data_IF_858591698738
#
_entry.id   IF_858591698738
#
_cell.length_a   1.000
_cell.length_b   1.000
_cell.length_c   1.000
_cell.angle_alpha   90.00
_cell.angle_beta   90.00
_cell.angle_gamma   90.00
#
_symmetry.space_group_name_H-M   'P 1'
#
loop_
_entity.id
_entity.type
_entity.pdbx_description
1 polymer ?
#
# COMPACT_ATOMS: atom_id res chain seq x y z
N UNK A 1 33.78 -48.15 10.26
CA UNK A 1 33.33 -46.94 9.59
C UNK A 1 32.00 -46.52 9.75
N UNK A 2 32.32 -45.30 10.99
CA UNK A 2 31.36 -44.91 11.46
C UNK A 2 30.85 -43.97 10.18
N UNK A 3 29.72 -44.03 10.03
CA UNK A 3 28.54 -43.03 9.05
C UNK A 3 28.42 -41.85 10.34
N UNK A 4 28.85 -40.71 10.02
CA UNK A 4 28.41 -39.56 10.76
C UNK A 4 27.02 -38.74 9.84
N UNK A 5 26.17 -39.54 10.43
CA UNK A 5 24.78 -38.80 9.46
C UNK A 5 24.78 -36.91 10.24
N UNK A 6 25.26 -36.44 8.82
CA UNK A 6 25.11 -34.66 9.53
C UNK A 6 23.50 -34.41 9.27
N UNK A 7 23.10 -34.38 10.27
CA UNK A 7 22.06 -33.84 10.84
C UNK A 7 21.67 -32.99 9.98
N UNK A 8 20.64 -32.58 8.75
CA UNK A 8 20.53 -31.56 8.20
C UNK A 8 19.79 -30.80 9.07
N UNK A 9 20.14 -29.30 9.46
CA UNK A 9 19.54 -28.28 10.59
C UNK A 9 18.47 -27.85 9.52
N UNK A 10 17.36 -28.28 9.84
CA UNK A 10 15.89 -27.50 9.50
C UNK A 10 15.53 -26.06 9.79
N UNK A 11 16.80 -25.68 10.71
CA UNK A 11 16.96 -24.11 10.91
C UNK A 11 16.93 -23.08 10.06
N UNK A 12 16.45 -23.08 9.01
CA UNK A 12 16.99 -21.96 7.99
C UNK A 12 16.48 -20.63 8.66
N UNK A 13 16.86 -19.17 7.60
CA UNK A 13 16.27 -18.42 7.95
C UNK A 13 14.99 -18.25 7.86
N UNK A 14 14.11 -16.97 8.41
CA UNK A 14 12.38 -17.40 8.48
C UNK A 14 12.66 -16.06 8.47
N UNK A 15 10.90 -15.40 7.92
CA UNK A 15 10.97 -13.85 7.93
C UNK A 15 9.42 -13.43 8.24
N UNK A 16 8.92 -12.25 8.32
CA UNK A 16 7.76 -12.39 9.52
C UNK A 16 7.70 -11.15 8.64
N UNK A 17 6.47 -10.62 8.67
CA UNK A 17 5.87 -9.51 8.87
C UNK A 17 6.04 -8.67 9.53
N UNK A 18 6.61 -7.84 9.79
CA UNK A 18 6.50 -6.72 11.02
C UNK A 18 5.45 -5.41 10.99
N UNK A 19 5.28 -5.34 10.03
CA UNK A 19 4.26 -4.29 9.01
C UNK A 19 3.40 -4.44 8.41
N UNK A 20 1.71 -4.81 8.40
CA UNK A 20 1.16 -4.84 7.44
C UNK A 20 0.73 -3.18 7.33
N UNK A 21 0.54 -3.08 5.61
CA UNK A 21 -0.18 -2.06 5.18
C UNK A 21 -1.49 -1.79 5.70
N UNK A 22 -1.42 -0.27 5.47
CA UNK A 22 -3.29 0.08 5.93
C UNK A 22 -3.74 0.30 5.16
N UNK A 23 -5.31 0.87 5.37
CA UNK A 23 -6.13 1.49 4.54
C UNK A 23 -5.55 3.04 4.13
N UNK A 24 -5.68 4.06 3.26
CA UNK A 24 -5.49 5.04 2.51
C UNK A 24 -6.79 5.79 2.18
N UNK A 25 -6.98 7.01 3.19
CA UNK A 25 -7.82 7.70 2.58
C UNK A 25 -7.56 8.91 2.12
N UNK A 26 -7.89 9.38 0.85
CA UNK A 26 -7.28 10.47 0.23
C UNK A 26 -8.26 11.06 -0.48
N UNK A 27 -7.78 11.92 -0.91
CA UNK A 27 -8.88 12.93 -2.55
C UNK A 27 -8.29 12.87 -3.42
N UNK A 28 -9.22 12.92 -4.42
CA UNK A 28 -8.71 13.18 -6.19
C UNK A 28 -7.46 14.74 -6.32
N UNK A 29 -6.88 14.74 -7.34
CA UNK A 29 -6.17 15.56 -7.57
C UNK A 29 -7.29 16.80 -8.06
N UNK A 30 -7.03 18.21 -8.13
CA UNK A 30 -7.94 19.16 -8.33
C UNK A 30 -8.98 19.35 -7.37
N UNK A 31 -8.92 19.25 -5.94
CA UNK A 31 -9.89 19.41 -5.04
C UNK A 31 -8.87 20.58 -4.01
N UNK A 32 -9.53 21.76 -4.21
CA UNK A 32 -8.99 22.57 -2.89
C UNK A 32 -9.41 21.88 -1.54
N UNK A 33 -8.32 21.61 -1.05
CA UNK A 33 -8.75 21.39 0.49
C UNK A 33 -9.81 21.08 1.51
N UNK A 34 -10.08 20.02 1.74
CA UNK A 34 -11.31 19.26 2.70
C UNK A 34 -10.55 19.35 4.15
N UNK A 35 -11.74 20.40 4.97
CA UNK A 35 -10.95 19.96 7.00
C UNK A 35 -11.27 18.74 7.30
N UNK A 36 -10.41 18.34 7.53
CA UNK A 36 -10.44 17.02 8.27
C UNK A 36 -9.79 15.69 7.88
N UNK A 37 -9.28 15.22 6.89
CA UNK A 37 -8.65 14.00 6.38
C UNK A 37 -6.80 14.81 5.96
N UNK A 38 -6.66 13.22 6.67
CA UNK A 38 -5.06 13.36 6.79
C UNK A 38 -4.07 12.39 5.94
N UNK A 39 -3.69 13.53 4.72
CA UNK A 39 -3.10 12.96 3.82
C UNK A 39 -2.61 13.70 2.85
N UNK A 40 -2.25 13.74 1.74
CA UNK A 40 -1.37 14.36 0.68
C UNK A 40 -2.85 14.39 -0.66
N UNK A 41 -3.31 15.85 -0.63
CA UNK A 41 -4.60 15.33 -2.03
C UNK A 41 -3.75 14.84 -3.17
N UNK A 42 -4.19 13.71 -3.40
CA UNK A 42 -4.07 13.09 -5.09
C UNK A 42 -2.92 11.68 -4.74
N UNK A 43 -2.55 11.50 -3.45
CA UNK A 43 -1.31 10.57 -3.17
C UNK A 43 -1.83 9.46 -2.23
N UNK A 44 -1.44 8.57 -2.35
CA UNK A 44 -1.93 7.82 -1.08
C UNK A 44 -0.30 6.94 -1.49
N UNK A 45 0.17 6.69 0.27
CA UNK A 45 1.40 5.47 0.38
C UNK A 45 1.00 4.47 1.17
N UNK A 46 1.25 3.67 0.69
CA UNK A 46 1.38 2.09 1.27
C UNK A 46 2.74 1.58 1.83
N UNK A 47 2.60 1.05 3.02
CA UNK A 47 4.26 0.71 3.54
C UNK A 47 3.75 -0.76 4.26
N UNK A 48 4.94 -1.80 3.88
CA UNK A 48 4.68 -2.94 4.09
C UNK A 48 6.07 -3.33 4.98
N UNK A 49 6.46 -3.79 6.13
CA UNK A 49 7.82 -4.43 6.23
C UNK A 49 8.02 -5.60 6.78
N UNK A 50 9.06 -6.06 6.61
CA UNK A 50 9.36 -7.58 6.84
C UNK A 50 11.17 -7.72 7.46
N UNK A 51 11.15 -8.42 8.80
CA UNK A 51 12.05 -8.88 9.24
C UNK A 51 12.43 -10.32 9.15
N UNK A 52 13.93 -10.81 9.43
CA UNK A 52 14.66 -12.02 9.33
C UNK A 52 14.98 -12.36 10.58
N UNK A 53 14.33 -13.76 10.92
CA UNK A 53 15.12 -14.44 12.08
C UNK A 53 16.06 -14.98 11.46
N UNK A 54 17.29 -15.03 11.53
CA UNK A 54 18.27 -16.42 11.62
C UNK A 54 18.07 -17.10 12.38
N UNK A 55 17.47 -18.15 12.34
CA UNK A 55 16.85 -19.17 13.45
C UNK A 55 18.39 -19.99 14.32
N UNK A 56 18.15 -19.73 15.59
CA UNK A 56 19.40 -20.24 15.97
C UNK A 56 19.68 -21.76 15.79
N UNK A 57 20.77 -22.15 16.00
CA UNK A 57 21.83 -21.61 17.07
C UNK A 57 23.06 -21.29 15.81
N UNK A 58 24.19 -20.31 16.33
CA UNK A 58 25.23 -20.42 16.33
C UNK A 58 26.55 -21.38 16.02
N UNK A 59 26.12 -21.50 14.65
CA UNK A 59 27.59 -21.97 13.53
C UNK A 59 28.40 -20.83 13.57
N UNK A 60 29.30 -20.71 14.18
CA UNK A 60 30.45 -19.49 14.31
C UNK A 60 30.21 -19.66 12.60
N UNK A 61 30.51 -18.79 12.13
CA UNK A 61 30.58 -18.31 10.42
C UNK A 61 29.14 -17.92 9.77
N UNK A 62 28.06 -17.60 10.38
CA UNK A 62 27.01 -17.14 9.89
C UNK A 62 26.90 -16.28 10.17
N UNK A 63 27.41 -15.25 9.01
CA UNK A 63 27.42 -13.55 8.95
C UNK A 63 25.76 -13.05 8.94
N UNK A 64 25.37 -11.91 9.52
CA UNK A 64 23.82 -11.68 9.50
C UNK A 64 23.76 -11.13 8.45
N UNK A 65 24.73 -10.54 7.69
CA UNK A 65 24.85 -9.39 6.47
C UNK A 65 24.90 -10.05 4.93
N UNK A 66 24.55 -11.88 4.94
CA UNK A 66 24.72 -12.25 3.60
C UNK A 66 23.34 -12.38 2.74
N UNK A 67 22.24 -11.55 2.85
CA UNK A 67 20.87 -11.59 2.58
C UNK A 67 20.08 -10.71 2.50
N UNK A 68 19.40 -10.54 1.63
CA UNK A 68 18.84 -9.48 1.04
C UNK A 68 17.23 -9.45 1.20
N UNK A 69 16.41 -8.87 1.23
CA UNK A 69 14.60 -8.50 0.70
C UNK A 69 14.34 -8.65 -0.62
N UNK A 70 13.57 -9.31 -1.38
CA UNK A 70 13.10 -8.67 -2.79
C UNK A 70 11.19 -8.60 -2.07
N UNK A 71 11.19 -7.25 -2.58
CA UNK A 71 9.58 -7.35 -2.72
C UNK A 71 9.24 -7.06 -3.76
N UNK A 72 7.75 -6.97 -3.57
CA UNK A 72 6.87 -6.81 -4.76
C UNK A 72 5.81 -6.72 -4.52
N UNK A 73 5.33 -5.39 -5.00
CA UNK A 73 3.91 -5.10 -4.62
C UNK A 73 2.75 -5.90 -5.49
N UNK A 74 1.49 -6.15 -5.42
CA UNK A 74 0.21 -6.30 -6.43
C UNK A 74 -0.60 -6.03 -6.06
N UNK A 75 -1.82 -5.76 -7.39
CA UNK A 75 -2.91 -5.74 -6.62
C UNK A 75 -3.85 -6.77 -6.10
N UNK A 76 -5.07 -6.56 -5.24
CA UNK A 76 -5.48 -6.69 -4.76
C UNK A 76 -5.77 -8.34 -5.52
N UNK A 77 -6.28 -8.75 -6.63
CA UNK A 77 -6.59 -9.27 -7.75
C UNK A 77 -5.12 -10.14 -8.29
N UNK A 78 -3.88 -9.89 -7.45
CA UNK A 78 -2.84 -10.78 -7.83
C UNK A 78 -2.25 -10.30 -8.97
N UNK A 79 -2.35 -8.99 -9.44
CA UNK A 79 -1.60 -8.91 -10.73
C UNK A 79 -0.39 -7.78 -9.93
N UNK A 80 0.94 -8.22 -10.74
CA UNK A 80 2.36 -7.36 -9.79
C UNK A 80 2.12 -6.51 -10.56
N UNK A 81 2.53 -4.92 -9.73
CA UNK A 81 2.70 -3.85 -9.61
C UNK A 81 3.94 -3.77 -10.55
N UNK A 82 4.08 -2.32 -11.30
CA UNK A 82 5.04 -1.91 -12.14
C UNK A 82 4.90 -0.49 -11.48
N UNK A 83 6.37 0.41 -11.62
CA UNK A 83 6.75 1.96 -11.75
C UNK A 83 6.63 2.27 -12.94
N UNK A 84 5.72 3.41 -12.84
CA UNK A 84 5.76 3.94 -14.37
C UNK A 84 5.10 5.68 -13.75
N UNK A 85 4.16 6.57 -14.36
CA UNK A 85 4.31 7.98 -14.36
C UNK A 85 3.52 8.26 -12.71
N UNK A 86 2.28 7.31 -12.49
CA UNK A 86 2.08 7.51 -11.08
C UNK A 86 1.84 6.79 -10.27
N UNK A 87 2.83 5.48 -10.49
CA UNK A 87 3.40 4.60 -9.33
C UNK A 87 4.59 4.98 -8.95
N UNK A 88 5.10 4.26 -8.18
CA UNK A 88 6.67 4.53 -7.79
C UNK A 88 6.53 3.36 -6.46
N UNK A 89 7.81 2.52 -6.34
CA UNK A 89 8.33 1.42 -5.02
C UNK A 89 7.90 -0.05 -5.13
N UNK A 90 7.33 0.03 -6.07
CA UNK A 90 6.92 -1.19 -6.24
C UNK A 90 7.60 -2.69 -6.21
N UNK A 91 8.89 -2.51 -6.36
CA UNK A 91 9.82 -3.40 -5.34
C UNK A 91 10.61 -3.03 -4.16
N UNK A 92 9.42 -1.88 -3.23
CA UNK A 92 10.43 -1.33 -2.22
C UNK A 92 9.33 -1.79 -0.96
N UNK A 93 9.67 -1.38 0.53
CA UNK A 93 8.40 -1.41 1.35
C UNK A 93 7.65 -0.73 1.48
N UNK A 94 7.82 0.39 0.63
CA UNK A 94 6.97 1.35 0.57
C UNK A 94 6.18 1.61 -1.16
N UNK A 95 5.12 1.67 -1.33
CA UNK A 95 4.30 1.80 -2.71
C UNK A 95 3.99 3.33 -2.54
N UNK A 96 3.65 4.08 -3.16
CA UNK A 96 3.52 5.50 -3.79
C UNK A 96 2.39 5.15 -4.93
N UNK A 97 1.81 6.00 -4.51
CA UNK A 97 0.34 6.32 -5.85
C UNK A 97 0.07 7.52 -5.94
N UNK A 98 -0.12 8.32 -7.03
CA UNK A 98 0.29 9.91 -7.33
C UNK A 98 -1.09 9.76 -8.31
N UNK A 99 -1.78 11.28 -8.88
CA UNK A 99 -2.54 11.36 -9.62
C UNK A 99 -3.93 11.06 -9.48
N UNK A 100 -4.33 10.38 -8.26
CA UNK A 100 -5.22 9.63 -8.01
C UNK A 100 -6.36 10.74 -8.48
N UNK A 101 -8.10 9.46 -9.12
CA UNK A 101 -8.72 10.21 -9.48
C UNK A 101 -9.56 9.56 -8.80
N UNK A 102 -11.00 9.83 -8.91
CA UNK A 102 -12.53 9.49 -8.25
C UNK A 102 -13.25 9.20 -9.53
N UNK A 103 -14.29 8.14 -9.82
CA UNK A 103 -13.88 7.00 -9.17
C UNK A 103 -13.28 6.05 -9.77
N UNK A 104 -12.06 6.22 -10.29
CA UNK A 104 -11.38 5.39 -11.34
C UNK A 104 -10.42 4.86 -10.18
N UNK A 105 -9.83 5.03 -9.24
CA UNK A 105 -9.10 4.94 -7.95
C UNK A 105 -9.92 4.54 -6.47
N UNK A 106 -10.92 4.03 -6.34
CA UNK A 106 -11.57 4.19 -5.29
C UNK A 106 -12.13 2.80 -5.35
N UNK A 107 -11.64 2.37 -4.11
CA UNK A 107 -12.07 0.64 -3.84
C UNK A 107 -10.46 -0.26 -4.36
N UNK A 108 -9.18 0.55 -5.31
CA UNK A 108 -8.37 -0.30 -5.54
C UNK A 108 -7.64 -1.38 -4.35
N UNK A 109 -7.10 -2.19 -4.07
CA UNK A 109 -6.52 -2.99 -3.10
C UNK A 109 -4.97 -3.34 -3.69
N UNK A 110 -4.33 -2.98 -2.66
CA UNK A 110 -2.83 -3.42 -2.65
C UNK A 110 -1.86 -4.70 -1.35
N UNK A 111 -1.54 -5.36 -1.93
CA UNK A 111 -0.76 -6.10 -1.12
C UNK A 111 0.49 -6.15 -1.39
N UNK A 112 1.70 -6.52 -0.37
CA UNK A 112 3.35 -6.70 -0.41
C UNK A 112 3.55 -8.84 -0.41
N UNK A 113 4.19 -8.54 -1.58
CA UNK A 113 5.12 -10.31 -1.08
C UNK A 113 6.50 -9.96 -0.68
N UNK A 114 7.21 -10.20 0.26
CA UNK A 114 8.20 -10.55 0.34
C UNK A 114 9.10 -11.62 0.50
N UNK A 115 10.10 -11.46 -0.46
CA UNK A 115 10.90 -12.81 -0.58
C UNK A 115 12.38 -12.54 -0.15
N UNK A 116 13.19 -13.92 0.73
CA UNK A 116 14.62 -13.28 1.37
C UNK A 116 15.20 -13.90 0.49
N UNK A 117 16.05 -13.95 -0.24
CA UNK A 117 17.59 -14.02 -0.91
C UNK A 117 18.27 -14.37 -0.18
N UNK A 118 19.08 -15.63 0.52
CA UNK A 118 20.19 -15.03 1.38
C UNK A 118 21.05 -15.60 0.09
N UNK A 119 22.12 -14.85 0.23
CA UNK A 119 23.57 -14.52 -0.59
C UNK A 119 24.67 -15.87 -1.51
N UNK A 120 25.70 -15.68 -1.68
CA UNK A 120 26.04 -16.90 -2.40
C UNK A 120 26.71 -18.31 -1.31
N UNK A 121 26.84 -19.43 -1.50
CA UNK A 121 27.45 -20.25 -1.11
C UNK A 121 28.66 -19.98 -0.51
N UNK A 122 29.11 -20.28 0.89
CA UNK A 122 30.32 -20.27 1.19
C UNK A 122 30.93 -21.64 0.85
N UNK A 123 32.01 -21.53 0.10
CA UNK A 123 32.94 -22.88 -0.13
C UNK A 123 33.82 -23.22 0.83
N UNK A 124 34.14 -21.95 1.72
CA UNK A 124 34.86 -22.23 2.88
C UNK A 124 34.25 -23.48 3.99
N UNK A 125 33.24 -22.96 4.20
CA UNK A 125 32.17 -23.80 5.03
C UNK A 125 31.47 -24.58 5.01
N UNK A 126 31.06 -24.97 3.30
CA UNK A 126 30.52 -25.74 3.05
C UNK A 126 29.25 -25.77 3.16
N UNK A 127 28.44 -24.66 3.74
CA UNK A 127 26.74 -24.31 3.71
C UNK A 127 26.71 -23.13 2.54
N UNK A 128 25.70 -23.76 2.53
CA UNK A 128 24.80 -23.08 1.96
C UNK A 128 23.35 -22.08 2.51
N UNK A 129 23.39 -20.93 2.09
CA UNK A 129 22.73 -19.87 3.05
C UNK A 129 21.25 -20.50 1.52
N UNK A 130 20.20 -20.76 2.08
CA UNK A 130 18.85 -21.25 1.39
C UNK A 130 18.11 -19.67 1.73
N UNK A 131 17.06 -20.21 0.90
CA UNK A 131 16.17 -19.12 0.81
C UNK A 131 15.46 -19.15 2.32
N UNK A 132 15.08 -18.42 2.71
CA UNK A 132 14.07 -18.13 3.87
C UNK A 132 12.80 -19.40 3.55
N UNK A 133 12.50 -20.14 4.57
CA UNK A 133 11.73 -21.44 4.92
C UNK A 133 10.34 -21.28 4.57
N UNK A 134 9.93 -20.17 4.87
CA UNK A 134 8.31 -19.37 4.38
C UNK A 134 8.58 -18.45 3.57
N UNK A 135 9.25 -18.29 2.15
CA UNK A 135 9.71 -17.30 1.62
C UNK A 135 8.68 -18.09 -0.08
N UNK A 136 8.13 -17.09 -0.80
CA UNK A 136 7.36 -15.54 -0.15
C UNK A 136 6.58 -15.46 1.03
N UNK A 137 6.58 -14.59 1.76
CA UNK A 137 5.60 -14.01 2.92
C UNK A 137 4.37 -12.78 2.07
N UNK A 138 3.50 -12.80 2.45
CA UNK A 138 2.28 -12.03 1.96
C UNK A 138 2.10 -11.20 3.42
N UNK A 139 1.91 -9.95 2.79
CA UNK A 139 0.91 -8.62 3.90
C UNK A 139 -0.45 -9.26 3.72
N UNK A 140 -1.20 -8.60 4.73
CA UNK A 140 -2.58 -8.30 4.63
C UNK A 140 -2.91 -7.34 3.74
N UNK A 141 -4.05 -7.21 2.83
CA UNK A 141 -4.47 -6.56 1.95
C UNK A 141 -4.61 -5.25 2.44
N UNK A 142 -4.58 -3.83 1.63
CA UNK A 142 -4.88 -2.46 1.95
C UNK A 142 -5.85 -2.14 0.56
N UNK A 143 -7.20 -1.00 1.02
CA UNK A 143 -6.92 -0.60 0.28
C UNK A 143 -7.30 0.89 -0.25
N UNK A 144 -7.55 1.52 -0.83
CA UNK A 144 -7.40 3.05 -1.29
C UNK A 144 -9.39 3.49 -1.28
N UNK A 145 -9.45 4.33 -0.72
CA UNK A 145 -10.52 4.89 -0.57
C UNK A 145 -10.30 6.66 -1.00
N UNK A 146 -10.93 6.75 -2.11
CA UNK A 146 -10.52 8.19 -2.64
C UNK A 146 -12.61 8.79 -2.08
N UNK A 147 -12.11 9.87 -1.94
CA UNK A 147 -13.57 10.72 -1.44
C UNK A 147 -13.48 11.38 -2.48
N UNK A 148 -15.13 11.36 -2.75
CA UNK A 148 -15.71 11.77 -3.82
C UNK A 148 -15.64 13.55 -3.85
N UNK A 149 -15.59 14.32 -4.87
CA UNK A 149 -15.54 16.02 -4.75
C UNK A 149 -17.15 16.85 -4.85
N UNK A 150 -17.61 17.07 -4.15
CA UNK A 150 -18.59 18.32 -4.14
C UNK A 150 -18.17 19.61 -5.17
N UNK A 151 -19.19 19.84 -6.20
CA UNK A 151 -19.01 20.66 -7.21
C UNK A 151 -20.25 21.61 -7.03
N UNK A 152 -20.44 22.85 -6.50
CA UNK A 152 -21.60 24.19 -6.62
C UNK A 152 -21.94 24.06 -7.78
N UNK A 153 -22.66 23.66 -8.64
CA UNK A 153 -23.47 24.09 -10.69
C UNK A 153 -24.23 24.90 -10.45
N UNK A 154 -25.08 25.52 -9.70
CA UNK A 154 -25.70 26.65 -9.82
C UNK A 154 -25.80 27.32 -8.55
N UNK A 155 -25.29 28.94 -8.16
CA UNK A 155 -25.27 29.64 -6.90
C UNK A 155 -26.78 30.62 -7.11
N UNK A 156 -27.14 30.77 -5.69
CA UNK A 156 -28.44 31.50 -5.67
C UNK A 156 -28.00 33.04 -6.29
N UNK A 157 -28.73 33.51 -7.06
CA UNK A 157 -28.80 34.99 -7.38
C UNK A 157 -29.04 36.04 -6.64
N UNK A 158 -28.73 36.84 -6.37
CA UNK A 158 -29.26 38.20 -6.06
C UNK A 158 -30.60 38.66 -6.31
N UNK A 159 -31.76 38.73 -5.46
CA UNK A 159 -32.75 39.38 -5.82
C UNK A 159 -33.29 40.65 -5.23
N UNK A 160 -34.27 41.74 -5.91
CA UNK A 160 -34.56 42.25 -5.31
C UNK A 160 -36.28 42.79 -5.32
N UNK A 161 -36.55 42.53 -4.48
CA UNK A 161 -38.33 42.60 -4.06
C UNK A 161 -38.93 43.83 -3.50
N UNK A 162 -40.35 43.99 -3.59
CA UNK A 162 -41.03 44.98 -3.06
C UNK A 162 -41.67 44.16 -1.75
N UNK A 163 -41.92 45.27 -0.74
CA UNK A 163 -42.48 45.30 0.61
C UNK A 163 -43.71 43.60 0.12
N UNK A 164 -43.22 42.77 1.09
CA UNK A 164 -44.59 41.51 0.78
C UNK A 164 -44.32 40.35 -0.14
N UNK A 165 -43.48 40.67 -1.07
CA UNK A 165 -43.34 39.66 -1.76
C UNK A 165 -42.36 38.57 -1.38
N UNK A 166 -42.41 37.53 -2.00
CA UNK A 166 -42.09 36.19 -1.53
C UNK A 166 -40.78 35.70 -2.60
N UNK A 167 -39.41 35.68 -1.83
CA UNK A 167 -38.43 35.67 -2.93
C UNK A 167 -37.85 33.90 -3.00
N UNK A 168 -37.67 33.52 -3.60
CA UNK A 168 -36.84 31.85 -3.63
C UNK A 168 -35.85 32.23 -4.18
N UNK A 169 -34.27 31.53 -3.54
CA UNK A 169 -32.88 31.19 -3.52
C UNK A 169 -33.00 29.78 -3.88
N UNK A 170 -32.62 29.21 -4.97
CA UNK A 170 -32.22 28.02 -5.62
C UNK A 170 -30.86 27.96 -5.69
N UNK A 171 -30.17 26.27 -5.32
CA UNK A 171 -28.52 26.07 -5.41
C UNK A 171 -28.54 24.76 -6.00
N UNK A 172 -27.86 24.29 -6.73
CA UNK A 172 -27.36 22.91 -6.72
C UNK A 172 -26.17 22.61 -7.24
N UNK A 173 -25.68 21.12 -6.70
CA UNK A 173 -24.26 20.81 -6.61
C UNK A 173 -24.46 19.48 -7.12
N UNK A 174 -23.21 18.77 -7.23
CA UNK A 174 -23.14 17.51 -7.98
C UNK A 174 -21.74 17.07 -7.01
N UNK A 175 -21.83 15.74 -7.29
CA UNK A 175 -20.72 15.09 -6.78
C UNK A 175 -20.02 13.87 -7.59
N UNK A 176 -18.74 14.56 -7.93
CA UNK A 176 -17.48 13.46 -8.62
C UNK A 176 -18.38 11.68 -8.37
N UNK A 177 -18.69 11.17 -7.52
CA UNK A 177 -18.99 10.01 -7.17
C UNK A 177 -20.48 9.61 -6.85
N UNK A 178 -21.81 9.71 -7.37
CA UNK A 178 -23.22 9.36 -6.75
C UNK A 178 -23.40 8.46 -5.86
N UNK A 179 -22.54 7.06 -5.96
CA UNK A 179 -22.56 6.18 -5.41
C UNK A 179 -22.25 5.87 -4.19
N UNK A 180 -21.04 7.02 -3.43
CA UNK A 180 -20.44 7.04 -2.07
C UNK A 180 -21.52 7.55 -1.20
N UNK A 181 -22.79 7.75 -2.00
CA UNK A 181 -23.45 9.11 -0.94
C UNK A 181 -24.61 10.19 -1.27
N UNK A 182 -25.79 10.57 -0.98
CA UNK A 182 -26.33 11.83 -1.39
C UNK A 182 -26.08 13.24 -0.87
N UNK A 183 -26.58 14.02 -1.22
CA UNK A 183 -26.16 15.59 -1.43
C UNK A 183 -26.96 15.97 -0.38
N UNK A 184 -26.96 16.66 0.78
CA UNK A 184 -27.91 16.82 1.89
C UNK A 184 -27.49 18.39 1.86
N UNK A 185 -28.30 19.45 1.77
CA UNK A 185 -28.37 21.06 1.21
C UNK A 185 -29.39 21.20 2.47
#
# INVERSE_FOLDING_TARGET
>A
FRSTQTRLDLNGPTIAISENPTDVVTQAVGVTSFVGVAGTVGIATFIGVSTVSLGTPNAPGVSTSQGSFIYQWHTGDGVKVTDGVNISGSGTTTLTISNITSPDDDGKSFYQEASFSSGTYDTTTGRGVGNALNSPLKTSTATLKVLPTVTVTSEPTAATVGTGEVVTFTSSATTSDPDQGALAF
#
